data_IF_407343624843
#
_entry.id   IF_407343624843
#
_cell.length_a   1.000
_cell.length_b   1.000
_cell.length_c   1.000
_cell.angle_alpha   90.00
_cell.angle_beta   90.00
_cell.angle_gamma   90.00
#
_symmetry.space_group_name_H-M   'P 1'
#
loop_
_entity.id
_entity.type
_entity.pdbx_description
1 polymer ?
#
# COMPACT_ATOMS: atom_id res chain seq x y z
N UNK A 1 -5.26 14.29 16.91
CA UNK A 1 -5.27 13.42 15.11
C UNK A 1 -5.99 12.66 15.44
N UNK A 2 -6.81 11.74 14.41
CA UNK A 2 -7.89 10.97 14.08
C UNK A 2 -6.74 9.36 13.44
N UNK A 3 -7.24 8.65 13.64
CA UNK A 3 -6.47 7.50 12.98
C UNK A 3 -6.76 7.66 11.41
N UNK A 4 -5.88 7.60 10.72
CA UNK A 4 -5.98 7.72 9.37
C UNK A 4 -4.42 6.80 8.35
N UNK A 5 -5.76 6.28 7.33
CA UNK A 5 -4.53 5.80 6.45
C UNK A 5 -3.50 6.53 5.89
N UNK A 6 -2.57 6.57 6.10
CA UNK A 6 -1.41 7.83 5.34
C UNK A 6 -0.77 7.21 3.65
N UNK A 7 -0.32 6.21 3.43
CA UNK A 7 0.29 5.65 2.42
C UNK A 7 1.10 4.40 2.60
N UNK A 8 1.02 3.63 1.22
CA UNK A 8 2.05 2.39 1.11
C UNK A 8 2.86 2.86 0.36
N UNK A 9 4.25 2.07 0.98
CA UNK A 9 5.31 2.19 0.85
C UNK A 9 6.02 1.36 -0.35
N UNK A 10 6.38 1.18 -1.62
CA UNK A 10 6.72 0.74 -2.59
C UNK A 10 8.16 0.88 -2.52
N UNK A 11 8.92 -0.25 -2.94
CA UNK A 11 10.56 -0.26 -3.29
C UNK A 11 10.34 -0.48 -4.91
N UNK A 12 11.48 0.73 -5.57
CA UNK A 12 10.65 0.50 -6.98
C UNK A 12 12.62 0.70 -7.46
N UNK A 13 12.87 -0.24 -8.69
CA UNK A 13 13.67 -0.39 -9.26
C UNK A 13 13.90 0.75 -10.26
N UNK A 14 13.25 1.37 -10.67
CA UNK A 14 13.58 2.41 -11.89
C UNK A 14 12.09 4.01 -11.48
N UNK A 15 13.23 4.56 -11.40
CA UNK A 15 12.71 6.14 -10.85
C UNK A 15 11.30 6.52 -12.69
N UNK A 16 12.33 6.42 -13.11
CA UNK A 16 11.46 7.13 -14.44
C UNK A 16 10.53 6.41 -14.93
N UNK A 17 10.65 5.16 -14.78
CA UNK A 17 9.74 4.19 -15.42
C UNK A 17 8.61 4.44 -14.39
N UNK A 18 8.61 4.48 -13.03
CA UNK A 18 7.96 4.84 -12.11
C UNK A 18 6.99 6.03 -12.15
N UNK A 19 7.47 6.98 -12.35
CA UNK A 19 7.40 8.25 -12.77
C UNK A 19 6.17 8.68 -13.83
N UNK A 20 6.58 7.72 -15.11
CA UNK A 20 5.95 7.98 -16.33
C UNK A 20 4.43 6.91 -16.50
N UNK A 21 4.92 6.17 -15.66
CA UNK A 21 3.91 4.96 -15.26
C UNK A 21 2.64 5.84 -14.26
N UNK A 22 3.01 5.94 -12.97
CA UNK A 22 1.76 6.97 -11.94
C UNK A 22 1.83 8.10 -12.51
N UNK A 23 2.31 9.36 -13.33
CA UNK A 23 1.35 10.18 -13.83
C UNK A 23 0.43 10.42 -15.36
N UNK A 24 1.01 9.69 -16.31
CA UNK A 24 0.78 9.40 -17.66
C UNK A 24 -0.35 8.34 -17.46
N UNK A 25 -0.10 6.99 -16.89
CA UNK A 25 -1.16 6.00 -16.63
C UNK A 25 -2.42 6.33 -15.71
N UNK A 26 -1.93 6.26 -14.18
CA UNK A 26 -3.26 6.46 -13.34
C UNK A 26 -3.07 8.26 -13.05
N UNK A 27 -2.83 9.20 -13.70
CA UNK A 27 -2.91 10.89 -13.74
C UNK A 27 -2.91 10.88 -12.18
N UNK A 28 -2.01 10.49 -11.58
CA UNK A 28 -0.74 10.78 -9.88
C UNK A 28 0.05 12.19 -10.41
N UNK A 29 -0.06 12.64 -9.06
CA UNK A 29 1.21 13.78 -9.24
C UNK A 29 2.59 13.82 -8.19
N UNK A 30 3.11 13.92 -8.35
CA UNK A 30 4.60 14.27 -7.13
C UNK A 30 3.93 15.01 -6.35
N UNK A 31 4.05 14.84 -4.97
CA UNK A 31 3.82 15.40 -3.74
C UNK A 31 4.71 15.98 -2.99
N UNK A 32 6.06 15.69 -3.01
CA UNK A 32 7.39 15.82 -2.64
C UNK A 32 8.35 14.66 -2.78
N UNK A 33 9.39 15.13 -3.03
CA UNK A 33 10.45 14.44 -3.37
C UNK A 33 11.40 14.66 -2.60
N UNK A 34 11.95 13.30 -1.90
CA UNK A 34 13.38 13.94 -1.23
C UNK A 34 14.61 13.31 -1.20
N UNK A 35 15.65 13.48 -1.03
CA UNK A 35 16.93 12.94 -1.52
C UNK A 35 17.37 12.62 -0.20
N UNK A 36 18.47 11.41 -0.15
CA UNK A 36 18.98 11.09 1.46
C UNK A 36 20.34 10.36 0.98
N UNK A 37 21.82 11.04 1.51
CA UNK A 37 22.91 10.61 1.28
C UNK A 37 23.25 8.91 1.41
N UNK A 38 22.23 8.75 2.57
CA UNK A 38 23.14 7.83 3.38
C UNK A 38 21.63 7.16 3.94
N UNK A 39 22.00 5.57 4.36
CA UNK A 39 20.49 4.51 4.56
C UNK A 39 20.03 5.22 5.79
N UNK A 40 18.65 5.05 5.61
CA UNK A 40 17.96 5.35 6.84
C UNK A 40 18.40 4.56 7.93
N UNK A 41 18.03 5.68 9.56
CA UNK A 41 18.18 4.81 10.90
C UNK A 41 17.10 4.14 11.26
N UNK A 42 16.15 4.32 10.67
CA UNK A 42 14.78 3.27 11.09
C UNK A 42 14.19 2.27 10.19
N UNK A 43 15.51 2.22 8.90
CA UNK A 43 15.21 1.07 8.26
C UNK A 43 14.52 1.32 6.91
N UNK A 44 14.04 2.73 6.89
CA UNK A 44 12.57 3.37 6.00
C UNK A 44 12.98 2.64 4.45
N UNK A 45 14.49 2.37 3.79
CA UNK A 45 14.84 2.22 2.62
C UNK A 45 15.24 0.24 2.69
N UNK A 46 14.61 0.07 3.82
CA UNK A 46 15.12 -1.49 3.82
C UNK A 46 16.81 -1.79 4.60
N UNK A 47 16.96 -2.68 4.47
CA UNK A 47 18.81 -2.83 5.20
C UNK A 47 19.99 -2.33 4.66
N UNK A 48 19.81 -1.52 3.50
CA UNK A 48 20.72 -0.76 2.63
C UNK A 48 21.41 0.47 3.32
N UNK A 49 22.38 0.56 2.78
CA UNK A 49 22.97 1.67 3.59
C UNK A 49 23.35 2.85 2.55
N UNK A 50 23.15 2.57 1.67
CA UNK A 50 23.66 3.50 0.32
C UNK A 50 22.59 4.52 0.31
N UNK A 51 22.86 5.61 -0.60
CA UNK A 51 22.21 6.74 -0.80
C UNK A 51 20.83 6.10 -1.55
N UNK A 52 19.41 6.87 -1.42
CA UNK A 52 17.86 6.56 -1.98
C UNK A 52 17.52 7.68 -1.88
N UNK A 53 16.42 8.24 -2.46
CA UNK A 53 15.48 8.80 -2.31
C UNK A 53 13.45 8.45 -2.23
N UNK A 54 12.96 9.44 -1.67
CA UNK A 54 11.72 9.37 -1.71
C UNK A 54 10.65 9.86 -2.43
N UNK A 55 9.61 9.54 -3.22
CA UNK A 55 8.65 9.98 -3.90
C UNK A 55 7.34 9.62 -3.09
N UNK A 56 6.90 10.59 -2.85
CA UNK A 56 5.51 11.15 -1.93
C UNK A 56 4.66 11.34 -3.24
N UNK A 57 3.52 10.29 -4.21
CA UNK A 57 2.83 10.07 -5.55
C UNK A 57 1.27 9.87 -5.17
N UNK A 58 0.37 10.37 -5.67
CA UNK A 58 -1.00 10.53 -5.35
C UNK A 58 -2.00 12.00 -5.90
N UNK A 59 -3.30 11.61 -5.44
CA UNK A 59 -4.35 12.37 -5.94
C UNK A 59 -4.26 13.63 -5.47
N UNK A 60 -3.52 14.10 -4.30
CA UNK A 60 -4.00 15.50 -3.67
C UNK A 60 -2.61 15.01 -2.38
N UNK A 61 -2.71 16.31 -1.46
CA UNK A 61 -1.88 16.18 -0.37
C UNK A 61 -2.35 16.01 0.78
N UNK A 62 -1.06 14.95 1.03
CA UNK A 62 -0.83 13.86 1.83
C UNK A 62 -1.71 14.23 3.82
N UNK A 63 -1.92 15.08 3.41
CA UNK A 63 -2.88 16.07 4.97
C UNK A 63 -4.07 15.18 5.03
N UNK A 64 -4.63 15.27 3.58
CA UNK A 64 -5.84 14.28 3.57
C UNK A 64 -6.21 13.39 2.85
N UNK A 65 -5.17 13.20 1.77
CA UNK A 65 -5.37 11.59 1.01
C UNK A 65 -3.97 11.05 1.05
N UNK A 66 -4.64 10.01 0.70
CA UNK A 66 -3.64 8.69 0.65
C UNK A 66 -2.74 8.80 -0.33
N UNK A 67 -1.15 8.27 -0.21
CA UNK A 67 -0.24 8.23 -1.23
C UNK A 67 0.27 7.05 -1.15
N UNK A 68 1.62 7.06 -2.64
CA UNK A 68 2.38 6.01 -2.30
C UNK A 68 3.37 6.62 -1.98
N UNK A 69 4.49 6.00 -1.53
CA UNK A 69 5.63 6.59 -0.99
C UNK A 69 6.66 5.46 -1.78
N UNK A 70 7.39 6.06 -3.01
CA UNK A 70 7.85 5.20 -3.34
C UNK A 70 9.78 5.61 -3.02
N UNK A 71 10.41 4.48 -3.09
CA UNK A 71 11.67 4.17 -2.25
C UNK A 71 12.57 3.86 -3.34
N UNK A 72 13.52 4.59 -3.36
CA UNK A 72 14.36 4.16 -5.03
C UNK A 72 15.97 4.56 -4.48
N UNK A 73 16.37 2.85 -4.22
CA UNK A 73 17.80 2.64 -3.55
C UNK A 73 18.44 3.00 -4.69
N UNK A 74 19.90 4.12 -4.64
CA UNK A 74 20.54 3.91 -5.89
C UNK A 74 21.66 2.81 -5.79
N UNK A 75 21.52 2.58 -7.52
CA UNK A 75 22.20 1.18 -7.61
C UNK A 75 21.71 -0.27 -7.23
N UNK A 76 20.57 -0.27 -6.69
CA UNK A 76 19.21 -1.46 -6.85
C UNK A 76 18.35 -0.89 -7.47
N UNK A 77 18.30 -2.14 -8.73
CA UNK A 77 17.70 -1.75 -10.14
C UNK A 77 16.57 -2.69 -10.25
N UNK A 78 16.28 -3.78 -9.21
CA UNK A 78 15.31 -4.35 -9.04
C UNK A 78 15.03 -4.92 -7.65
N UNK A 79 13.90 -6.23 -6.94
CA UNK A 79 13.62 -6.41 -6.13
C UNK A 79 13.00 -7.87 -6.45
N UNK A 80 13.36 -8.90 -5.40
CA UNK A 80 12.98 -9.95 -5.42
C UNK A 80 11.22 -9.85 -4.80
N UNK A 81 10.15 -10.51 -5.74
CA UNK A 81 9.11 -10.56 -5.32
C UNK A 81 8.21 -11.30 -4.95
N UNK A 82 7.95 -11.82 -3.11
CA UNK A 82 7.05 -12.17 -2.96
C UNK A 82 5.58 -12.65 -2.99
N UNK A 83 4.94 -13.12 -2.40
CA UNK A 83 2.95 -13.19 -2.77
C UNK A 83 2.35 -12.49 -1.51
N UNK A 84 2.56 -11.31 -0.77
CA UNK A 84 2.45 -10.59 0.32
C UNK A 84 1.46 -9.51 -0.41
N UNK A 85 1.89 -8.56 -0.88
CA UNK A 85 0.80 -7.91 -2.26
C UNK A 85 0.43 -8.13 -3.18
N UNK A 86 -0.68 -8.17 -2.96
CA UNK A 86 -1.81 -8.98 -4.29
C UNK A 86 -2.05 -7.42 -4.97
N UNK A 87 -2.58 -6.48 -4.75
CA UNK A 87 -3.07 -5.42 -5.75
C UNK A 87 -3.01 -3.79 -4.75
N UNK A 88 -3.32 -2.77 -5.43
CA UNK A 88 -3.63 -1.61 -4.89
C UNK A 88 -4.86 -1.27 -5.89
N UNK A 89 -5.96 -1.16 -5.51
CA UNK A 89 -7.71 -0.60 -5.94
C UNK A 89 -7.46 0.27 -6.02
N UNK A 90 -8.06 0.74 -6.96
CA UNK A 90 -7.99 2.39 -7.30
C UNK A 90 -9.20 2.66 -7.97
N UNK A 91 -10.52 3.34 -7.66
CA UNK A 91 -11.91 3.85 -8.33
C UNK A 91 -11.33 4.72 -8.91
N UNK A 92 -12.07 4.56 -9.96
CA UNK A 92 -12.32 5.98 -11.58
C UNK A 92 -13.58 5.86 -11.68
N UNK A 93 -13.54 6.94 -12.56
CA UNK A 93 -14.97 7.34 -13.34
C UNK A 93 -15.14 5.75 -14.39
N UNK A 94 -14.06 6.49 -15.05
CA UNK A 94 -14.15 5.42 -16.24
C UNK A 94 -12.79 4.51 -16.30
N UNK A 95 -13.05 3.10 -16.12
CA UNK A 95 -12.63 2.29 -16.30
C UNK A 95 -11.71 1.66 -17.47
N UNK A 96 -12.80 1.93 -19.10
CA UNK A 96 -12.20 1.38 -19.78
C UNK A 96 -11.12 2.93 -20.28
N UNK A 97 -10.94 4.17 -20.15
CA UNK A 97 -10.68 5.04 -20.46
C UNK A 97 -8.68 4.48 -19.90
N UNK A 98 -8.90 3.97 -18.63
CA UNK A 98 -7.81 3.85 -17.67
C UNK A 98 -6.90 2.70 -18.30
N UNK A 99 -7.85 1.36 -18.27
CA UNK A 99 -7.10 0.30 -19.01
C UNK A 99 -6.27 0.57 -20.37
N UNK A 100 -7.00 1.11 -21.23
CA UNK A 100 -6.39 1.17 -22.49
C UNK A 100 -5.29 2.78 -22.56
N UNK A 101 -5.80 3.55 -21.70
CA UNK A 101 -4.35 4.26 -21.46
C UNK A 101 -2.95 3.51 -21.52
N UNK A 102 -3.43 2.48 -19.88
CA UNK A 102 -2.19 1.33 -19.72
C UNK A 102 -1.56 0.64 -20.60
N UNK A 103 -2.67 0.12 -21.85
CA UNK A 103 -1.67 -0.21 -23.05
C UNK A 103 -1.58 0.50 -23.72
N UNK A 104 -1.60 1.38 -24.01
CA UNK A 104 -1.23 2.48 -25.06
C UNK A 104 0.12 3.42 -24.48
N UNK A 105 0.67 3.34 -23.53
CA UNK A 105 1.67 3.27 -22.74
C UNK A 105 2.68 1.98 -22.44
N UNK A 106 2.49 1.18 -23.00
CA UNK A 106 2.69 -0.31 -23.12
C UNK A 106 3.22 -1.30 -21.58
N UNK A 107 1.92 -0.76 -20.79
CA UNK A 107 1.52 -1.52 -19.46
C UNK A 107 0.57 -2.81 -20.23
N UNK A 108 0.79 -3.93 -19.38
CA UNK A 108 0.91 -5.20 -19.51
C UNK A 108 -1.31 -4.61 -18.81
N UNK A 109 -2.38 -5.12 -19.39
CA UNK A 109 -3.41 -5.51 -18.87
C UNK A 109 -3.96 -6.60 -19.14
N UNK A 110 -4.73 -7.36 -17.86
CA UNK A 110 -5.10 -8.74 -17.28
C UNK A 110 -6.63 -8.95 -17.00
N UNK A 111 -7.08 -9.77 -17.24
CA UNK A 111 -8.35 -10.05 -16.86
C UNK A 111 -8.80 -9.50 -15.12
N UNK A 112 -9.76 -8.96 -15.04
CA UNK A 112 -10.34 -8.34 -14.17
C UNK A 112 -9.59 -6.70 -13.66
N UNK A 113 -9.45 -6.31 -14.60
CA UNK A 113 -9.07 -4.82 -14.90
C UNK A 113 -7.63 -4.67 -14.10
N UNK A 114 -7.11 -5.47 -14.47
CA UNK A 114 -5.78 -5.63 -13.78
C UNK A 114 -4.20 -4.97 -14.17
N UNK A 115 -4.13 -4.22 -14.00
CA UNK A 115 -2.66 -3.13 -14.52
C UNK A 115 -1.44 -3.69 -14.15
N UNK A 116 -0.21 -4.27 -14.88
CA UNK A 116 1.05 -4.47 -14.37
C UNK A 116 1.84 -3.27 -14.20
N UNK A 117 1.86 -2.33 -13.10
CA UNK A 117 2.92 -1.72 -13.27
C UNK A 117 4.15 -1.61 -13.55
N UNK A 118 4.83 -0.69 -13.40
CA UNK A 118 6.41 -0.80 -12.63
C UNK A 118 6.89 -2.02 -11.61
N UNK A 119 7.81 -2.43 -12.08
CA UNK A 119 8.62 -3.95 -11.11
C UNK A 119 7.45 -4.69 -11.21
N UNK A 120 6.39 -4.68 -11.41
CA UNK A 120 5.63 -5.86 -11.50
C UNK A 120 4.24 -5.85 -9.95
N UNK A 121 4.03 -4.45 -9.70
CA UNK A 121 2.88 -4.09 -8.75
C UNK A 121 1.91 -4.22 -9.56
N UNK A 122 0.84 -4.76 -8.96
CA UNK A 122 -0.67 -5.04 -9.63
C UNK A 122 -1.44 -3.73 -9.09
N UNK A 123 -2.04 -3.32 -9.84
CA UNK A 123 -3.22 -2.23 -9.95
C UNK A 123 -4.86 -2.64 -10.34
N UNK A 124 -5.39 -2.41 -9.61
CA UNK A 124 -7.01 -3.29 -9.84
C UNK A 124 -7.39 -1.91 -9.82
N UNK A 125 -7.93 -1.71 -11.08
CA UNK A 125 -8.89 -0.44 -11.41
C UNK A 125 -10.68 -1.18 -11.27
N UNK A 126 -11.37 -0.69 -10.80
CA UNK A 126 -12.55 -0.57 -9.75
C UNK A 126 -13.31 0.63 -10.15
N UNK A 127 -14.68 0.46 -10.08
CA UNK A 127 -15.25 1.44 -10.19
C UNK A 127 -15.53 2.52 -9.26
N UNK A 128 -15.50 3.69 -9.28
CA UNK A 128 -16.11 4.67 -7.97
C UNK A 128 -17.16 4.71 -7.26
N UNK A 129 -16.94 4.44 -6.05
CA UNK A 129 -18.36 4.16 -4.88
C UNK A 129 -18.64 5.85 -5.19
N UNK A 130 -20.09 5.83 -5.38
CA UNK A 130 -20.69 6.84 -5.20
C UNK A 130 -20.34 7.21 -3.88
N UNK A 131 -19.51 8.85 -3.70
CA UNK A 131 -20.06 9.85 -3.21
C UNK A 131 -18.44 9.59 -2.56
N UNK A 132 -17.83 9.13 -2.66
CA UNK A 132 -16.31 8.87 -2.40
C UNK A 132 -15.33 9.50 -2.95
N UNK A 133 -14.49 10.57 -2.31
CA UNK A 133 -13.34 10.89 -3.56
C UNK A 133 -12.13 10.86 -2.87
N UNK A 134 -11.80 10.22 -2.67
CA UNK A 134 -10.54 9.17 -2.53
C UNK A 134 -10.53 8.13 -2.96
N UNK A 135 -9.58 8.32 -4.38
CA UNK A 135 -9.61 6.79 -5.45
C UNK A 135 -8.81 5.77 -5.46
N UNK A 136 -7.94 6.24 -4.00
CA UNK A 136 -7.10 4.99 -3.40
C UNK A 136 -8.91 4.07 -2.51
N UNK A 137 -8.65 2.38 -3.33
CA UNK A 137 -10.03 2.29 -2.42
C UNK A 137 -9.40 1.11 -1.18
N UNK A 138 -8.22 0.13 -2.05
CA UNK A 138 -8.27 -0.96 -1.29
C UNK A 138 -6.67 -1.34 -1.36
N UNK A 139 -5.87 -1.64 -0.22
CA UNK A 139 -4.75 -2.14 -0.49
C UNK A 139 -5.02 -4.27 -0.12
N UNK A 140 -4.46 -5.02 -1.36
CA UNK A 140 -4.86 -6.47 -1.02
C UNK A 140 -3.81 -6.95 -0.67
N UNK A 141 -3.49 -7.97 0.42
CA UNK A 141 -2.93 -8.08 0.95
C UNK A 141 -2.80 -9.77 1.23
N UNK A 142 -1.77 -11.23 1.08
CA UNK A 142 -2.25 -12.50 1.67
C UNK A 142 -1.82 -12.37 3.21
N UNK A 143 -2.54 -13.02 3.71
CA UNK A 143 -2.42 -13.41 5.51
C UNK A 143 -2.36 -14.85 5.29
N UNK A 144 -1.59 -15.47 5.89
CA UNK A 144 -1.40 -16.84 6.44
C UNK A 144 -2.88 -16.80 7.41
N UNK A 145 -3.33 -16.77 8.23
CA UNK A 145 -4.66 -16.96 9.15
C UNK A 145 -5.50 -15.95 8.99
N UNK A 146 -6.41 -16.10 8.40
CA UNK A 146 -7.25 -14.95 8.41
C UNK A 146 -8.15 -14.40 10.10
N UNK A 147 -8.15 -15.39 10.63
CA UNK A 147 -8.93 -15.12 12.04
C UNK A 147 -7.57 -14.52 13.02
N UNK A 148 -6.42 -14.51 12.58
CA UNK A 148 -5.48 -14.15 13.90
C UNK A 148 -5.32 -12.66 12.98
N UNK A 149 -5.43 -12.67 11.35
CA UNK A 149 -5.26 -11.55 11.10
C UNK A 149 -6.44 -10.13 11.89
N UNK A 150 -7.36 -10.87 11.88
CA UNK A 150 -8.80 -10.11 11.31
C UNK A 150 -8.52 -9.73 13.37
N UNK A 151 -8.37 -10.54 14.41
CA UNK A 151 -7.69 -10.42 15.68
C UNK A 151 -6.97 -9.43 16.15
N UNK A 152 -6.13 -9.37 15.15
CA UNK A 152 -5.26 -7.75 14.80
C UNK A 152 -5.53 -6.61 14.70
N UNK A 153 -5.71 -6.35 13.28
CA UNK A 153 -6.70 -5.26 12.60
C UNK A 153 -8.03 -4.92 13.02
N UNK A 154 -8.79 -5.36 13.21
CA UNK A 154 -9.94 -5.49 14.05
C UNK A 154 -10.24 -5.22 15.16
N UNK A 155 -10.07 -6.50 16.28
CA UNK A 155 -10.02 -6.14 17.29
C UNK A 155 -8.70 -5.63 18.40
N UNK A 156 -7.95 -5.75 18.35
CA UNK A 156 -6.26 -5.04 18.54
C UNK A 156 -6.47 -3.48 18.49
N UNK A 157 -6.32 -3.21 16.86
CA UNK A 157 -6.21 -1.83 16.23
C UNK A 157 -6.94 -1.39 15.95
N UNK A 158 -8.53 -2.02 15.96
CA UNK A 158 -9.85 -0.96 15.87
C UNK A 158 -10.37 -1.03 14.80
N UNK A 159 -10.25 -1.30 13.55
CA UNK A 159 -10.44 -0.81 12.14
C UNK A 159 -11.87 -1.68 12.11
N UNK A 160 -13.00 -0.90 11.28
CA UNK A 160 -13.81 -1.35 11.12
C UNK A 160 -14.08 -2.19 10.21
N UNK A 161 -15.21 -3.21 9.79
CA UNK A 161 -15.27 -4.51 8.85
C UNK A 161 -16.04 -3.36 7.62
N UNK A 162 -15.87 -3.82 6.75
CA UNK A 162 -16.54 -3.34 5.48
C UNK A 162 -17.00 -4.47 4.43
N UNK A 163 -17.72 -4.47 3.45
CA UNK A 163 -17.75 -5.20 2.12
C UNK A 163 -17.23 -5.32 1.52
N UNK A 164 -16.66 -5.61 0.67
CA UNK A 164 -15.76 -5.45 -0.44
C UNK A 164 -16.18 -4.26 -1.59
N UNK A 165 -15.11 -3.29 -1.59
CA UNK A 165 -15.83 -2.79 -2.96
C UNK A 165 -16.16 -3.24 -4.18
N UNK A 166 -16.97 -3.15 -4.79
CA UNK A 166 -17.58 -4.60 -6.57
C UNK A 166 -16.07 -4.63 -7.49
N UNK A 167 -16.30 -5.64 -7.77
CA UNK A 167 -14.80 -5.70 -8.44
C UNK A 167 -13.33 -6.76 -7.64
N UNK A 168 -13.93 -6.19 -6.46
CA UNK A 168 -12.26 -6.69 -5.72
C UNK A 168 -13.27 -8.24 -4.85
N UNK A 169 -14.12 -8.97 -5.77
CA UNK A 169 -14.55 -10.01 -5.38
C UNK A 169 -13.38 -11.22 -5.26
N UNK A 170 -13.32 -11.98 -4.32
CA UNK A 170 -12.30 -13.04 -4.10
C UNK A 170 -12.99 -14.42 -3.77
N UNK A 171 -12.43 -15.82 -4.39
CA UNK A 171 -13.20 -16.94 -3.83
C UNK A 171 -12.21 -17.03 -2.58
N UNK A 172 -10.82 -16.68 -2.31
CA UNK A 172 -10.62 -16.75 -1.24
C UNK A 172 -11.19 -16.13 0.04
N UNK A 173 -11.32 -17.21 1.14
CA UNK A 173 -11.55 -16.37 2.50
C UNK A 173 -10.75 -14.87 2.96
N UNK A 174 -11.71 -13.76 2.73
CA UNK A 174 -11.03 -12.33 3.13
C UNK A 174 -12.00 -11.59 4.24
N UNK A 175 -11.26 -10.60 4.63
CA UNK A 175 -11.86 -9.36 5.64
C UNK A 175 -11.42 -8.15 4.75
N UNK A 176 -12.53 -7.48 4.68
CA UNK A 176 -11.87 -5.68 4.39
C UNK A 176 -12.20 -4.78 5.46
N UNK A 177 -10.91 -4.44 5.70
CA UNK A 177 -11.14 -3.25 7.31
C UNK A 177 -10.72 -2.37 6.92
N UNK A 178 -11.00 -1.23 7.65
CA UNK A 178 -10.16 0.45 8.04
C UNK A 178 -10.78 1.26 8.53
N UNK A 179 -10.50 2.45 8.87
CA UNK A 179 -10.72 3.15 9.99
C UNK A 179 -12.11 4.39 9.93
N UNK A 180 -12.41 4.37 8.77
CA UNK A 180 -13.72 4.81 8.23
C UNK A 180 -14.09 4.59 6.73
N UNK A 181 -15.26 4.96 6.12
CA UNK A 181 -15.82 4.10 4.95
C UNK A 181 -15.36 5.43 4.00
N UNK A 182 -14.36 6.59 4.13
CA UNK A 182 -13.72 7.56 2.63
C UNK A 182 -12.79 7.05 3.07
N UNK A 183 -11.92 6.66 4.24
CA UNK A 183 -10.40 5.95 4.07
C UNK A 183 -10.28 5.07 2.98
N UNK A 184 -8.77 4.75 2.89
CA UNK A 184 -8.07 3.43 1.82
C UNK A 184 -8.40 2.52 3.29
N UNK A 185 -9.10 1.33 2.66
CA UNK A 185 -9.09 0.05 3.40
C UNK A 185 -7.65 -0.90 3.24
N UNK A 186 -8.00 -1.91 4.28
CA UNK A 186 -7.21 -3.18 3.97
C UNK A 186 -7.78 -4.72 3.17
N UNK A 187 -7.77 -5.14 2.18
CA UNK A 187 -8.43 -6.63 2.30
C UNK A 187 -7.47 -7.29 2.33
N UNK A 188 -7.81 -8.11 3.48
CA UNK A 188 -6.83 -9.33 4.39
C UNK A 188 -7.09 -10.79 3.41
N UNK A 189 -6.58 -11.31 3.00
CA UNK A 189 -7.12 -12.66 1.82
C UNK A 189 -6.36 -13.55 2.30
N UNK A 190 -6.76 -14.84 2.98
CA UNK A 190 -6.32 -16.03 3.45
C UNK A 190 -5.34 -16.16 1.69
N UNK A 191 -4.30 -16.65 2.62
CA UNK A 191 -3.38 -17.95 1.58
C UNK A 191 -4.10 -19.33 1.04
N UNK A 192 -4.83 -19.94 0.35
CA UNK A 192 -4.91 -21.37 -0.10
C UNK A 192 -4.16 -22.25 1.29
N UNK A 193 -4.78 -22.99 1.37
CA UNK A 193 -4.02 -24.44 2.84
C UNK A 193 -2.68 -24.70 1.95
N UNK A 194 -2.20 -24.59 3.52
CA UNK A 194 -0.34 -25.15 3.03
C UNK A 194 0.34 -23.67 2.44
N UNK A 195 -0.11 -22.88 1.98
CA UNK A 195 0.63 -21.95 1.40
C UNK A 195 1.35 -21.00 2.45
N UNK A 196 2.40 -20.77 2.15
CA UNK A 196 2.99 -19.58 3.18
C UNK A 196 3.24 -17.93 2.39
N UNK A 197 3.35 -17.15 3.28
CA UNK A 197 3.06 -15.58 3.13
C UNK A 197 5.06 -15.54 3.12
N UNK A 198 4.81 -14.99 1.70
CA UNK A 198 6.26 -14.50 0.98
C UNK A 198 6.18 -13.22 1.07
N UNK A 199 7.48 -12.44 1.54
CA UNK A 199 7.46 -11.00 1.67
C UNK A 199 8.27 -10.60 1.02
N UNK A 200 9.58 -11.51 0.54
CA UNK A 200 10.82 -11.28 -0.50
C UNK A 200 11.66 -10.18 -0.35
N UNK A 201 12.34 -9.57 -1.34
CA UNK A 201 13.20 -7.90 -0.84
C UNK A 201 11.84 -7.05 -1.07
N UNK A 202 10.71 -6.80 -1.89
CA UNK A 202 9.96 -5.95 -2.11
C UNK A 202 8.62 -5.71 -1.10
N UNK A 203 8.98 -6.40 -0.16
CA UNK A 203 7.87 -6.11 0.90
C UNK A 203 7.86 -4.50 1.24
N UNK A 204 6.50 -4.07 1.19
CA UNK A 204 5.84 -2.90 1.24
C UNK A 204 5.32 -2.42 2.78
N UNK A 205 5.53 -1.36 3.08
CA UNK A 205 4.69 -1.28 4.58
C UNK A 205 3.47 -0.33 4.46
N UNK A 206 2.32 -0.42 4.90
CA UNK A 206 1.43 0.69 5.23
C UNK A 206 1.73 1.90 6.29
N UNK A 207 1.22 2.92 6.15
CA UNK A 207 1.49 3.60 7.63
C UNK A 207 0.42 4.29 7.90
N UNK A 208 0.25 4.38 9.36
CA UNK A 208 -1.22 5.31 9.72
C UNK A 208 -0.46 6.43 10.78
N UNK A 209 -1.65 7.54 10.65
CA UNK A 209 -1.40 8.49 11.35
C UNK A 209 -2.47 7.83 12.91
N UNK A 210 -2.18 8.09 14.21
CA UNK A 210 -2.92 7.84 15.06
C UNK A 210 -2.64 9.31 16.30
N UNK A 211 -3.81 9.32 17.46
CA UNK A 211 -3.56 10.50 18.43
C UNK A 211 -2.30 10.25 19.19
N UNK A 212 -1.88 9.31 19.38
CA UNK A 212 -0.81 8.86 20.12
C UNK A 212 -0.33 7.73 19.62
N UNK A 213 1.01 7.36 19.84
CA UNK A 213 1.73 6.25 19.50
C UNK A 213 2.14 4.87 20.79
N UNK A 214 1.83 5.39 22.03
CA UNK A 214 2.41 4.82 23.18
C UNK A 214 1.16 4.01 23.17
N UNK A 215 -0.09 4.37 23.41
CA UNK A 215 -1.14 3.34 23.74
C UNK A 215 -1.05 2.17 22.53
N UNK A 216 -0.97 2.45 21.54
CA UNK A 216 -1.33 1.21 20.80
C UNK A 216 -0.11 0.08 21.09
N UNK A 217 1.25 0.89 21.05
CA UNK A 217 2.53 0.04 21.29
C UNK A 217 2.34 -0.72 22.63
N UNK A 218 1.87 0.28 23.84
CA UNK A 218 1.64 -0.99 25.08
C UNK A 218 0.58 -1.85 24.98
N UNK A 219 -0.46 -1.99 23.44
CA UNK A 219 -1.82 -2.72 23.38
C UNK A 219 -0.81 -3.81 22.85
N UNK A 220 -0.15 -3.54 21.80
CA UNK A 220 0.77 -4.78 21.00
C UNK A 220 1.35 -5.47 21.93
N UNK A 221 1.94 -4.79 22.33
CA UNK A 221 3.35 -5.48 23.47
C UNK A 221 2.76 -6.45 24.76
N UNK A 222 1.34 -6.01 25.02
CA UNK A 222 0.66 -6.80 26.13
C UNK A 222 -0.46 -7.54 25.36
N UNK A 223 -0.80 -7.57 23.84
CA UNK A 223 -1.29 -8.87 23.49
C UNK A 223 0.00 -9.96 22.72
N UNK A 224 1.18 -9.91 23.12
CA UNK A 224 2.29 -10.41 22.73
C UNK A 224 2.92 -10.31 21.16
N UNK A 225 2.87 -9.00 20.45
CA UNK A 225 2.56 -9.15 18.93
C UNK A 225 4.02 -8.38 18.83
N UNK A 226 4.54 -8.67 17.39
CA UNK A 226 5.89 -8.11 17.40
C UNK A 226 5.96 -6.75 16.75
N UNK A 227 6.94 -5.64 17.59
CA UNK A 227 7.02 -4.33 17.62
C UNK A 227 8.31 -4.49 16.64
N UNK A 228 8.71 -4.67 15.76
CA UNK A 228 9.60 -4.42 14.87
C UNK A 228 10.83 -2.83 15.25
N UNK A 229 10.27 -1.74 15.94
CA UNK A 229 11.00 -0.85 15.72
C UNK A 229 9.71 -0.35 16.83
N UNK A 230 10.50 0.36 18.31
CA UNK A 230 10.28 0.67 19.34
C UNK A 230 9.80 2.40 18.80
N UNK A 231 8.96 2.89 19.64
CA UNK A 231 8.52 4.41 19.40
C UNK A 231 9.39 5.69 19.61
N UNK A 232 9.52 6.28 18.38
CA UNK A 232 10.89 6.91 18.24
C UNK A 232 10.13 8.94 18.25
N UNK A 233 10.82 9.84 18.56
CA UNK A 233 10.50 10.83 18.38
C UNK A 233 11.57 11.59 17.08
N UNK A 234 11.28 11.94 15.84
CA UNK A 234 12.51 12.48 14.97
C UNK A 234 12.51 13.73 15.84
N UNK A 235 13.63 14.50 15.16
CA UNK A 235 13.85 16.08 15.39
C UNK A 235 12.54 16.62 14.44
N UNK A 236 12.16 17.41 14.66
CA UNK A 236 11.15 18.62 13.74
C UNK A 236 11.95 19.66 13.32
#
# INVERSE_FOLDING_TARGET
AENRSLHWVLKIGNLKKSMYFYEKVLGMKVLRHEEFSSGCEATCNGPYAGAWSKTMIGYGPEKENFALELTYNYGIDSYEFGNDLQYIALGVEDIKAVLNKAETCGFVVTEGNLIHGPDSYKYKIIQQEAGRTESFAVVGLRVADLAKAEDYWVNLLGLQKFDPPAGLETSDPCVVAGFASQQVKLQLIQVGDGKAVDHALSSGRIAFACPAVPPIYEKVKAAGDTVQTPPLTLPT
#
